data_IF_661265716868
#
_entry.id   IF_661265716868
#
_cell.length_a   1.000
_cell.length_b   1.000
_cell.length_c   1.000
_cell.angle_alpha   90.00
_cell.angle_beta   90.00
_cell.angle_gamma   90.00
#
_symmetry.space_group_name_H-M   'P 1'
#
loop_
_entity.id
_entity.type
_entity.pdbx_description
1 polymer ?
#
# COMPACT_ATOMS: atom_id res chain seq x y z
N UNK A 1 22.62 -1.23 -16.54
CA UNK A 1 22.21 -1.73 -15.22
C UNK A 1 20.78 -1.75 -15.26
N UNK A 2 20.46 -2.54 -14.51
CA UNK A 2 19.02 -2.64 -14.98
C UNK A 2 18.26 -2.69 -13.67
N UNK A 3 18.61 -1.53 -12.90
CA UNK A 3 17.45 -1.22 -11.77
C UNK A 3 16.22 -1.40 -12.23
N UNK A 4 15.76 -2.03 -11.25
CA UNK A 4 13.87 -2.04 -12.25
C UNK A 4 13.10 -0.55 -11.14
N UNK A 5 12.60 0.20 -11.80
CA UNK A 5 12.17 1.23 -11.32
C UNK A 5 10.81 1.08 -10.31
N UNK A 6 10.61 1.63 -9.53
CA UNK A 6 9.41 1.20 -9.15
C UNK A 6 8.06 1.92 -9.88
N UNK A 7 7.20 1.58 -9.98
CA UNK A 7 6.19 2.14 -10.53
C UNK A 7 5.21 3.00 -9.53
N UNK A 8 5.28 4.32 -9.31
CA UNK A 8 4.90 4.96 -8.58
C UNK A 8 4.05 6.00 -9.00
N UNK A 9 3.22 5.74 -9.70
CA UNK A 9 1.61 5.93 -10.98
C UNK A 9 0.63 5.25 -9.97
N UNK A 10 1.05 4.06 -9.25
CA UNK A 10 -0.32 3.25 -8.66
C UNK A 10 0.02 2.85 -7.16
N UNK A 11 -0.86 2.95 -6.63
CA UNK A 11 -0.53 2.85 -5.28
C UNK A 11 -1.77 1.50 -4.44
N UNK A 12 -1.46 1.04 -4.21
CA UNK A 12 -1.97 -0.35 -3.63
C UNK A 12 -2.26 0.35 -1.81
N UNK A 13 -3.49 0.39 -1.41
CA UNK A 13 -3.50 0.72 -0.01
C UNK A 13 -4.29 -0.26 0.40
N UNK A 14 -3.99 -0.11 1.65
CA UNK A 14 -4.36 -2.10 2.63
C UNK A 14 -4.63 -1.10 4.46
N UNK A 15 -5.32 -1.53 4.85
CA UNK A 15 -5.69 -1.17 6.23
C UNK A 15 -6.44 0.54 6.19
N UNK A 16 -6.18 1.35 7.05
CA UNK A 16 -6.87 2.06 7.52
C UNK A 16 -6.68 3.26 6.13
N UNK A 17 -5.72 2.70 4.70
CA UNK A 17 -5.63 3.21 4.13
C UNK A 17 -7.00 3.31 2.76
N UNK A 18 -7.65 2.11 3.38
CA UNK A 18 -9.18 1.95 2.26
C UNK A 18 -9.85 2.91 2.41
N UNK A 19 -10.09 3.80 3.71
CA UNK A 19 -10.80 4.63 4.00
C UNK A 19 -10.58 5.52 3.12
N UNK A 20 -11.85 5.98 2.10
CA UNK A 20 -11.96 6.88 0.70
C UNK A 20 -11.93 8.50 0.94
N UNK A 21 -12.73 8.42 2.59
CA UNK A 21 -12.30 10.05 3.00
C UNK A 21 -11.20 10.19 3.50
N UNK A 22 -10.42 8.78 4.23
CA UNK A 22 -9.15 10.05 4.68
C UNK A 22 -8.37 10.03 3.38
N UNK A 23 -8.18 9.24 2.46
CA UNK A 23 -7.23 9.20 1.15
C UNK A 23 -7.85 10.50 0.41
N UNK A 24 -9.08 11.22 0.36
CA UNK A 24 -9.00 12.17 -0.71
C UNK A 24 -8.50 13.47 0.23
N UNK A 25 -8.30 13.40 1.81
CA UNK A 25 -7.79 14.46 2.71
C UNK A 25 -6.43 14.17 2.56
N UNK A 26 -5.39 13.22 2.59
CA UNK A 26 -3.80 12.92 2.18
C UNK A 26 -4.26 12.73 0.82
N UNK A 27 -4.63 12.51 -0.24
CA UNK A 27 -4.14 12.58 -1.37
C UNK A 27 -5.05 13.44 -2.20
N UNK A 28 -5.28 14.56 -1.91
CA UNK A 28 -6.66 14.73 -3.23
C UNK A 28 -6.40 14.71 -4.80
N UNK A 29 -5.63 14.61 -4.84
CA UNK A 29 -5.19 14.10 -6.81
C UNK A 29 -5.81 12.48 -7.24
N UNK A 30 -5.52 11.85 -5.97
CA UNK A 30 -5.60 10.38 -5.99
C UNK A 30 -7.34 10.04 -6.80
N UNK A 31 -7.05 9.04 -7.59
CA UNK A 31 -8.29 8.29 -7.73
C UNK A 31 -8.32 6.94 -7.72
N UNK A 32 -9.61 6.53 -7.07
CA UNK A 32 -9.44 5.15 -6.81
C UNK A 32 -9.72 3.92 -8.08
N UNK A 33 -9.34 3.34 -8.67
CA UNK A 33 -9.15 2.78 -10.27
C UNK A 33 -9.72 1.16 -9.58
N UNK A 34 -9.68 0.83 -8.75
CA UNK A 34 -10.98 -0.58 -8.33
C UNK A 34 -9.77 -1.30 -7.14
N UNK A 35 -10.23 -2.46 -6.69
CA UNK A 35 -10.16 -3.38 -6.04
C UNK A 35 -9.33 -4.37 -6.47
N UNK A 36 -8.37 -5.56 -5.44
CA UNK A 36 -7.93 -6.38 -6.00
C UNK A 36 -7.30 -7.34 -4.63
N UNK A 37 -6.78 -8.33 -4.56
CA UNK A 37 -6.06 -9.01 -3.68
C UNK A 37 -4.50 -9.75 -4.03
N UNK A 38 -3.80 -9.15 -3.11
CA UNK A 38 -2.63 -9.89 -3.20
C UNK A 38 -2.55 -11.01 -1.87
N UNK A 39 -2.05 -12.09 -3.39
CA UNK A 39 -2.36 -13.25 -2.47
C UNK A 39 -0.78 -13.50 -2.02
N UNK A 40 -0.51 -14.08 -1.14
CA UNK A 40 -0.03 -15.18 -0.05
C UNK A 40 0.94 -13.96 0.34
N UNK A 41 0.07 -13.11 1.24
CA UNK A 41 0.73 -12.17 2.28
C UNK A 41 -0.16 -12.08 3.23
N UNK A 42 -0.12 -11.87 4.56
CA UNK A 42 -0.77 -11.55 5.29
C UNK A 42 -0.77 -10.10 5.96
N UNK A 43 -1.76 -9.41 6.42
CA UNK A 43 -1.89 -8.15 7.39
C UNK A 43 -1.70 -8.48 8.81
N UNK A 44 -0.78 -8.08 9.60
CA UNK A 44 -0.11 -7.66 11.15
C UNK A 44 0.07 -6.31 11.30
N UNK A 45 -0.04 -6.63 12.66
CA UNK A 45 -0.20 -5.41 13.18
C UNK A 45 1.30 -5.88 14.11
N UNK A 46 2.23 -4.45 14.43
CA UNK A 46 3.46 -4.28 14.62
C UNK A 46 3.75 -2.99 15.93
N UNK A 47 4.02 -3.77 16.79
CA UNK A 47 4.13 -2.71 17.95
C UNK A 47 4.94 -1.99 17.61
N UNK A 48 5.00 -0.73 18.33
CA UNK A 48 6.44 0.10 17.95
C UNK A 48 6.90 0.42 19.29
N UNK A 49 5.45 1.00 20.05
CA UNK A 49 6.09 1.39 21.68
C UNK A 49 5.03 1.15 22.57
N UNK A 50 5.05 1.32 23.22
CA UNK A 50 3.33 1.09 23.90
C UNK A 50 2.66 1.78 23.91
N UNK A 51 1.56 0.74 23.26
CA UNK A 51 -0.16 1.58 23.51
C UNK A 51 0.27 2.20 21.84
N UNK A 52 0.88 1.55 21.03
CA UNK A 52 0.88 1.79 19.57
C UNK A 52 1.26 0.89 18.48
N UNK A 53 0.37 0.51 17.74
CA UNK A 53 0.80 -0.71 16.73
C UNK A 53 0.29 -0.10 15.74
N UNK A 54 0.86 -0.55 14.33
CA UNK A 54 0.85 -0.13 12.78
C UNK A 54 0.90 -1.34 12.25
N UNK A 55 -0.12 -1.27 11.13
CA UNK A 55 -0.56 -2.39 10.09
C UNK A 55 0.93 -2.59 8.95
N UNK A 56 1.05 -3.70 8.77
CA UNK A 56 1.98 -3.94 7.57
C UNK A 56 1.75 -5.33 7.20
N UNK A 57 2.28 -5.89 6.19
CA UNK A 57 1.95 -6.73 5.41
C UNK A 57 3.37 -7.88 5.41
N UNK A 58 3.32 -9.24 5.51
CA UNK A 58 4.76 -10.14 5.45
C UNK A 58 4.15 -11.21 4.45
N UNK A 59 5.01 -11.71 3.61
CA UNK A 59 4.80 -13.10 3.30
C UNK A 59 4.32 -14.23 3.96
N UNK A 60 2.95 -14.81 3.23
CA UNK A 60 2.95 -15.56 4.40
C UNK A 60 2.17 -16.74 2.98
N UNK A 61 2.59 -18.07 2.78
CA UNK A 61 1.41 -18.99 1.43
C UNK A 61 0.62 -18.92 2.03
N UNK A 62 -0.54 -19.10 1.03
CA UNK A 62 -2.14 -19.43 1.74
C UNK A 62 -2.63 -17.84 1.58
N UNK A 63 -2.22 -16.77 2.18
CA UNK A 63 -2.82 -15.79 2.73
C UNK A 63 -3.34 -15.04 2.03
N UNK A 64 -4.17 -13.95 2.21
CA UNK A 64 -4.28 -12.44 1.11
C UNK A 64 -4.46 -11.28 1.64
N UNK A 65 -4.25 -10.17 1.18
CA UNK A 65 -4.71 -9.26 1.38
C UNK A 65 -5.76 -7.73 0.54
N UNK A 66 -6.53 -7.86 0.84
CA UNK A 66 -7.61 -7.06 0.12
C UNK A 66 -6.71 -5.68 0.24
N UNK A 67 -6.95 -5.29 -0.99
CA UNK A 67 -6.40 -3.60 -1.21
C UNK A 67 -7.17 -2.74 -2.57
N UNK A 68 -6.99 -1.65 -2.01
CA UNK A 68 -7.29 -1.04 -3.24
C UNK A 68 -6.42 0.13 -3.75
N UNK A 69 -6.63 -0.35 -5.29
CA UNK A 69 -5.29 0.13 -6.43
C UNK A 69 -6.21 1.77 -6.44
N UNK A 70 -5.15 2.83 -6.53
CA UNK A 70 -5.10 4.50 -6.98
C UNK A 70 -4.47 4.95 -7.58
N UNK A 71 -4.82 5.90 -8.79
CA UNK A 71 -3.91 6.72 -9.15
C UNK A 71 -3.22 7.74 -8.58
N UNK A 72 -1.84 7.91 -8.68
CA UNK A 72 -1.30 9.04 -7.61
C UNK A 72 -0.58 10.40 -8.43
N UNK A 73 0.06 11.07 -8.10
CA UNK A 73 0.38 11.89 -8.94
C UNK A 73 1.63 12.00 -7.87
N UNK A 74 3.02 12.43 -8.21
CA UNK A 74 4.03 12.71 -7.68
C UNK A 74 3.68 13.97 -5.80
N UNK A 75 3.01 14.57 -6.02
CA UNK A 75 2.95 14.80 -4.78
C UNK A 75 1.81 14.36 -3.59
N UNK A 76 1.55 13.24 -4.28
CA UNK A 76 0.61 12.06 -3.52
C UNK A 76 1.43 11.41 -2.73
N UNK A 77 2.43 10.95 -3.58
CA UNK A 77 3.54 10.08 -3.17
C UNK A 77 4.13 11.07 -1.97
N UNK A 78 4.56 12.09 -2.19
CA UNK A 78 5.27 12.57 -1.21
C UNK A 78 4.47 12.86 0.04
N UNK A 79 3.06 13.12 -0.09
CA UNK A 79 2.23 12.99 1.84
C UNK A 79 1.89 11.29 2.21
N UNK A 80 2.22 10.33 0.96
CA UNK A 80 1.81 9.20 1.64
C UNK A 80 3.38 9.08 2.19
N UNK A 81 4.06 9.38 1.54
CA UNK A 81 5.59 8.94 1.96
C UNK A 81 5.74 9.57 3.40
N UNK A 82 4.96 11.06 3.63
CA UNK A 82 5.48 11.48 5.33
C UNK A 82 4.59 10.65 5.94
N UNK A 83 3.25 10.57 5.50
CA UNK A 83 2.53 9.60 6.35
C UNK A 83 2.75 8.66 6.98
N UNK A 84 3.55 7.33 5.88
CA UNK A 84 3.94 6.42 6.64
C UNK A 84 5.61 6.92 6.80
N UNK A 85 5.66 7.63 7.42
CA UNK A 85 7.33 7.82 8.13
C UNK A 85 8.01 7.18 7.25
N UNK A 86 8.48 7.38 6.35
CA UNK A 86 9.19 6.46 5.31
C UNK A 86 10.84 7.38 5.91
N UNK A 87 11.13 8.80 5.92
CA UNK A 87 12.13 9.56 5.79
C UNK A 87 12.94 8.95 7.33
N UNK A 88 11.94 8.70 8.22
CA UNK A 88 12.57 8.02 9.43
C UNK A 88 13.01 6.66 9.50
N UNK A 89 12.39 5.76 8.49
CA UNK A 89 12.60 4.75 8.44
C UNK A 89 11.90 3.73 8.89
N UNK A 90 10.58 4.38 8.85
CA UNK A 90 9.51 2.77 9.35
C UNK A 90 9.05 2.14 8.41
N UNK A 91 8.87 2.72 7.38
CA UNK A 91 8.14 1.91 6.30
C UNK A 91 9.11 2.09 4.78
N UNK A 92 9.03 1.87 4.09
CA UNK A 92 9.72 1.48 2.78
C UNK A 92 8.46 1.19 2.09
N UNK A 93 8.82 1.72 0.74
CA UNK A 93 8.12 1.78 -0.69
C UNK A 93 8.76 0.35 -1.38
N UNK A 94 7.43 -0.57 -1.57
CA UNK A 94 8.44 -2.22 -2.46
C UNK A 94 7.14 -1.95 -3.42
N UNK A 95 7.57 -2.50 -4.78
CA UNK A 95 6.79 -3.33 -6.01
C UNK A 95 5.86 -3.89 -5.79
N UNK A 96 4.73 -3.94 -6.16
CA UNK A 96 3.86 -4.72 -5.88
C UNK A 96 2.85 -4.91 -7.28
N UNK A 97 1.98 -5.86 -7.81
CA UNK A 97 1.15 -6.19 -8.33
C UNK A 97 0.56 -6.81 -8.49
N UNK A 98 -0.91 -6.94 -8.80
CA UNK A 98 -2.09 -7.49 -8.51
C UNK A 98 -3.19 -7.40 -9.65
N UNK A 99 -4.31 -8.26 -10.13
CA UNK A 99 -5.04 -8.26 -10.95
C UNK A 99 -6.28 -6.85 -9.97
N UNK A 100 -6.30 -5.98 -10.43
CA UNK A 100 -7.39 -4.88 -9.76
C UNK A 100 -8.40 -4.80 -11.13
N UNK A 101 -9.89 -5.18 -10.40
CA UNK A 101 -10.76 -4.92 -11.50
C UNK A 101 -11.82 -3.62 -11.11
N UNK A 102 -11.95 -2.66 -11.91
CA UNK A 102 -12.81 -1.63 -11.45
C UNK A 102 -14.42 -1.52 -11.43
N UNK A 103 -14.84 -0.73 -10.42
CA UNK A 103 -15.90 -1.18 -9.72
C UNK A 103 -17.34 -0.76 -11.02
N UNK A 104 -18.28 -1.55 -11.16
CA UNK A 104 -18.74 -1.25 -12.31
C UNK A 104 -18.25 -1.50 -13.46
N UNK A 105 -17.74 -2.24 -13.77
CA UNK A 105 -17.25 -2.47 -15.29
C UNK A 105 -16.46 -3.82 -14.92
N UNK A 106 -17.21 -4.71 -16.13
CA UNK A 106 -16.24 -5.89 -16.35
C UNK A 106 -14.92 -6.33 -16.37
N UNK A 107 -14.18 -5.25 -16.50
CA UNK A 107 -12.61 -5.52 -16.91
C UNK A 107 -11.90 -5.52 -15.75
N UNK A 108 -11.01 -6.39 -15.11
CA UNK A 108 -10.07 -6.79 -14.96
C UNK A 108 -8.95 -6.51 -15.13
N UNK A 109 -7.75 -5.95 -14.71
CA UNK A 109 -6.61 -6.27 -15.49
C UNK A 109 -5.29 -5.77 -14.47
N UNK A 110 -3.90 -6.59 -14.80
CA UNK A 110 -2.51 -6.69 -13.56
C UNK A 110 -2.26 -5.25 -14.09
N UNK A 111 -1.76 -4.45 -12.59
CA UNK A 111 -1.57 -3.34 -12.13
C UNK A 111 -0.11 -3.19 -11.97
N UNK A 112 0.63 -2.88 -12.17
CA UNK A 112 1.79 -2.51 -11.01
C UNK A 112 1.90 -1.48 -10.55
N UNK A 113 2.15 -1.29 -9.40
CA UNK A 113 2.64 -0.03 -8.48
C UNK A 113 2.90 -0.33 -7.05
N UNK A 114 2.77 0.27 -6.02
CA UNK A 114 3.41 0.01 -4.96
C UNK A 114 3.02 -0.14 -3.75
N UNK A 115 3.09 -0.29 -2.99
CA UNK A 115 2.43 -0.24 -1.24
C UNK A 115 3.51 0.12 -0.37
N UNK A 116 3.25 0.45 0.79
CA UNK A 116 4.52 0.35 1.69
C UNK A 116 4.35 -0.59 2.92
N UNK A 117 5.84 -1.05 3.22
CA UNK A 117 5.58 -1.80 4.24
C UNK A 117 6.80 -1.72 5.13
N UNK A 118 6.41 -2.19 6.79
CA UNK A 118 7.26 -1.37 7.58
C UNK A 118 8.31 -1.99 7.80
N UNK A 119 9.52 -1.89 8.00
CA UNK A 119 10.70 -1.94 7.47
C UNK A 119 11.46 -2.43 8.92
N UNK A 120 11.04 -2.95 9.57
CA UNK A 120 11.84 -3.18 10.88
C UNK A 120 11.59 -4.60 11.66
N UNK A 121 11.35 -5.89 11.30
CA UNK A 121 11.03 -6.45 11.70
C UNK A 121 11.41 -6.69 13.55
N UNK A 122 12.33 -5.85 13.57
CA UNK A 122 12.94 -5.94 15.71
C UNK A 122 10.97 -4.83 15.92
N UNK A 123 10.64 -4.86 15.39
CA UNK A 123 9.23 -3.67 15.89
C UNK A 123 8.00 -5.20 16.06
N UNK A 124 8.48 -5.83 17.12
CA UNK A 124 7.23 -6.61 17.35
C UNK A 124 6.07 -6.29 17.94
N UNK A 125 4.74 -7.40 17.52
CA UNK A 125 3.45 -7.02 17.97
C UNK A 125 3.40 -6.48 19.48
#
# INVERSE_FOLDING_TARGET
MNEKKINQDIYYAYGSNLNLRQMARRCPTAELLGTGVIPDYELLFRGREEGKSYLTVRPCPGAQVPVAAFSVQPSDVHELDLYEDVPSGLYRIEPIATEVCGSGRNSCGVLEGFWYVMNDDRRLP
#
